data_IF_046562926375
#
_entry.id   IF_046562926375
#
_cell.length_a   1.000
_cell.length_b   1.000
_cell.length_c   1.000
_cell.angle_alpha   90.00
_cell.angle_beta   90.00
_cell.angle_gamma   90.00
#
_symmetry.space_group_name_H-M   'P 1'
#
loop_
_entity.id
_entity.type
_entity.pdbx_description
1 polymer ?
#
# COMPACT_ATOMS: atom_id res chain seq x y z
N UNK A 1 8.22 15.19 -9.50
CA UNK A 1 7.19 15.55 -8.76
C UNK A 1 5.67 15.57 -9.03
N UNK A 2 4.75 14.84 -8.57
CA UNK A 2 3.42 14.27 -8.40
C UNK A 2 2.76 15.70 -8.42
N UNK A 3 1.37 15.50 -8.93
CA UNK A 3 0.43 16.37 -9.27
C UNK A 3 -0.05 16.84 -7.98
N UNK A 4 -0.47 18.05 -7.58
CA UNK A 4 -1.22 18.35 -6.08
C UNK A 4 -2.59 17.34 -6.05
N UNK A 5 -3.58 16.89 -7.52
CA UNK A 5 -4.31 15.77 -7.19
C UNK A 5 -3.73 14.76 -6.71
N UNK A 6 -2.74 14.18 -7.05
CA UNK A 6 -1.97 12.82 -6.80
C UNK A 6 -1.48 12.76 -5.51
N UNK A 7 -0.80 14.36 -4.60
CA UNK A 7 -0.61 14.17 -3.15
C UNK A 7 -1.82 14.51 -2.55
N UNK A 8 -2.81 15.19 -3.32
CA UNK A 8 -3.75 14.82 -2.35
C UNK A 8 -4.82 13.31 -2.55
N UNK A 9 -4.73 12.61 -3.21
CA UNK A 9 -5.03 11.26 -3.50
C UNK A 9 -4.58 9.80 -2.52
N UNK A 10 -3.29 10.15 -3.03
CA UNK A 10 -2.21 10.10 -1.78
C UNK A 10 -2.40 10.01 -0.21
N UNK A 11 -2.22 10.90 0.19
CA UNK A 11 -2.98 11.46 1.20
C UNK A 11 -4.26 10.90 1.84
N UNK A 12 -5.23 10.85 1.16
CA UNK A 12 -6.66 9.98 1.50
C UNK A 12 -6.17 8.74 0.97
N UNK A 13 -5.97 8.06 0.60
CA UNK A 13 -4.98 6.64 0.40
C UNK A 13 -4.70 6.16 1.59
N UNK A 14 -3.74 6.96 2.46
CA UNK A 14 -2.75 7.10 3.36
C UNK A 14 -3.72 6.85 4.51
N UNK A 15 -4.77 7.90 4.56
CA UNK A 15 -6.05 7.97 6.09
C UNK A 15 -6.57 7.01 5.78
N UNK A 16 -7.44 6.51 4.67
CA UNK A 16 -8.12 4.96 4.65
C UNK A 16 -7.42 4.18 5.08
N UNK A 17 -5.88 3.76 4.67
CA UNK A 17 -5.16 2.26 4.99
C UNK A 17 -4.35 2.66 6.78
N UNK A 18 -4.50 3.82 7.06
CA UNK A 18 -4.00 3.75 8.87
C UNK A 18 -5.84 3.19 9.72
N UNK A 19 -6.88 4.06 9.10
CA UNK A 19 -8.17 3.58 9.34
C UNK A 19 -8.16 1.69 9.27
N UNK A 20 -8.13 1.21 8.47
CA UNK A 20 -8.51 -0.02 7.99
C UNK A 20 -7.31 -0.80 9.03
N UNK A 21 -6.00 -0.43 8.97
CA UNK A 21 -4.93 -0.63 9.92
C UNK A 21 -4.86 -1.17 11.57
N UNK A 22 -5.50 0.27 11.48
CA UNK A 22 -5.97 0.48 12.97
C UNK A 22 -7.36 -0.25 13.49
N UNK A 23 -8.28 -0.35 12.38
CA UNK A 23 -9.63 -1.24 12.30
C UNK A 23 -8.57 -3.03 12.78
N UNK A 24 -7.98 -3.84 12.19
CA UNK A 24 -6.91 -4.85 12.15
C UNK A 24 -6.08 -4.95 13.62
N UNK A 25 -5.56 -3.66 14.05
CA UNK A 25 -5.15 -3.94 15.57
C UNK A 25 -6.11 -3.79 16.79
N UNK A 26 -7.38 -3.04 16.54
CA UNK A 26 -8.51 -2.94 17.56
C UNK A 26 -9.23 -4.15 17.83
N UNK A 27 -9.06 -4.85 16.87
CA UNK A 27 -10.25 -6.34 16.87
C UNK A 27 -9.41 -7.22 17.26
N UNK A 28 -7.14 -6.68 17.67
CA UNK A 28 -6.79 -7.92 17.71
C UNK A 28 -5.89 -7.53 18.98
N UNK A 29 -6.36 -8.21 20.70
CA UNK A 29 -5.45 -7.56 21.42
C UNK A 29 -4.57 -8.88 21.18
N UNK A 30 -3.49 -9.08 20.65
CA UNK A 30 -2.64 -9.66 20.99
C UNK A 30 -1.74 -10.47 19.69
N UNK A 31 -2.67 -10.90 19.42
CA UNK A 31 -3.12 -11.93 17.67
C UNK A 31 -4.29 -11.90 17.21
N UNK A 32 -4.30 -11.27 15.59
CA UNK A 32 -4.95 -10.63 15.21
C UNK A 32 -5.09 -12.36 13.84
N UNK A 33 -6.00 -12.77 13.99
CA UNK A 33 -6.13 -13.86 12.99
C UNK A 33 -7.52 -13.87 12.10
N UNK A 34 -7.44 -13.54 11.01
CA UNK A 34 -7.77 -13.70 9.52
C UNK A 34 -7.93 -14.45 9.06
N UNK A 35 -8.59 -15.47 9.55
CA UNK A 35 -8.71 -16.56 9.21
C UNK A 35 -10.40 -17.20 8.96
N UNK A 36 -10.16 -17.03 7.43
CA UNK A 36 -11.04 -18.22 7.25
C UNK A 36 -10.20 -19.72 7.00
N UNK A 37 -10.23 -20.59 7.90
CA UNK A 37 -9.84 -22.30 7.67
C UNK A 37 -8.96 -21.58 8.77
N UNK A 38 -8.51 -20.76 10.13
CA UNK A 38 -7.38 -21.00 10.69
C UNK A 38 -6.06 -20.62 10.45
N UNK A 39 -5.78 -19.83 9.57
CA UNK A 39 -4.68 -19.40 8.61
C UNK A 39 -4.46 -17.47 9.65
N UNK A 40 -3.68 -16.97 10.26
CA UNK A 40 -3.68 -15.98 11.02
C UNK A 40 -2.76 -14.95 10.25
N UNK A 41 -3.11 -13.92 9.36
CA UNK A 41 -2.46 -13.33 8.30
C UNK A 41 -2.26 -11.64 9.31
N UNK A 42 -0.64 -11.66 9.29
CA UNK A 42 -0.14 -10.33 10.10
C UNK A 42 -0.69 -9.08 9.08
N UNK A 43 -0.70 -8.22 9.30
CA UNK A 43 -0.65 -6.67 8.64
C UNK A 43 0.03 -6.52 7.30
N UNK A 44 1.54 -6.65 8.43
CA UNK A 44 2.67 -6.66 7.56
C UNK A 44 2.51 -7.76 6.54
N UNK A 45 2.42 -9.27 6.57
CA UNK A 45 2.22 -9.73 5.62
C UNK A 45 1.36 -9.02 4.35
N UNK A 46 -0.01 -8.95 4.92
CA UNK A 46 -0.90 -8.07 4.35
C UNK A 46 0.06 -7.03 3.17
N UNK A 47 0.49 -6.31 3.75
CA UNK A 47 1.34 -5.16 3.28
C UNK A 47 2.08 -5.56 1.76
N UNK A 48 3.06 -6.76 2.86
CA UNK A 48 4.36 -7.61 1.62
C UNK A 48 3.24 -7.30 0.25
N UNK A 49 2.24 -8.32 0.60
CA UNK A 49 1.26 -9.29 -1.03
C UNK A 49 0.98 -7.93 -1.59
N UNK A 50 0.55 -6.98 -0.76
CA UNK A 50 0.09 -5.80 -1.87
C UNK A 50 1.17 -5.27 -2.72
N UNK A 51 2.52 -5.01 -2.25
CA UNK A 51 3.62 -4.33 -2.58
C UNK A 51 4.37 -5.53 -3.80
N UNK A 52 4.31 -6.66 -3.28
CA UNK A 52 4.87 -7.75 -4.31
C UNK A 52 3.59 -7.98 -5.23
N UNK A 53 2.46 -7.86 -5.42
CA UNK A 53 1.78 -7.85 -6.45
C UNK A 53 1.85 -6.43 -7.44
N UNK A 54 2.16 -5.18 -6.50
CA UNK A 54 2.34 -4.19 -7.84
C UNK A 54 3.55 -4.17 -8.40
N UNK A 55 4.65 -4.94 -7.87
CA UNK A 55 5.84 -4.91 -8.28
C UNK A 55 5.62 -5.58 -9.56
N UNK A 56 5.16 -7.00 -9.56
CA UNK A 56 4.69 -8.14 -10.61
C UNK A 56 4.20 -7.43 -11.72
N UNK A 57 3.53 -6.74 -11.25
CA UNK A 57 2.17 -5.92 -12.40
C UNK A 57 3.01 -4.77 -12.53
N UNK A 58 3.76 -4.11 -12.46
CA UNK A 58 4.62 -3.07 -12.57
C UNK A 58 5.68 -3.89 -13.83
N UNK A 59 6.17 -5.06 -13.61
CA UNK A 59 7.12 -5.42 -14.72
C UNK A 59 6.51 -6.01 -15.50
N UNK A 60 5.28 -6.75 -15.52
CA UNK A 60 4.60 -6.99 -16.49
C UNK A 60 3.80 -6.69 -17.64
N UNK A 61 3.62 -4.87 -17.10
CA UNK A 61 2.66 -4.00 -17.77
C UNK A 61 4.39 -2.80 -18.87
N UNK A 62 5.63 -3.02 -18.07
CA UNK A 62 7.01 -2.47 -18.55
C UNK A 62 6.90 -0.84 -17.78
N UNK A 63 6.52 -0.74 -16.76
CA UNK A 63 6.50 0.63 -15.73
C UNK A 63 7.27 0.62 -14.93
N UNK A 64 8.74 0.96 -15.40
CA UNK A 64 9.71 1.23 -14.83
C UNK A 64 9.98 2.19 -13.79
N UNK A 65 9.13 3.29 -13.96
CA UNK A 65 9.20 4.21 -12.42
C UNK A 65 8.84 3.93 -11.66
N UNK A 66 7.20 2.84 -11.69
CA UNK A 66 6.44 2.41 -10.67
C UNK A 66 7.35 1.36 -10.30
N UNK A 67 8.37 0.56 -10.92
CA UNK A 67 9.04 -0.77 -10.32
C UNK A 67 10.10 0.19 -9.36
N UNK A 68 11.05 0.96 -10.21
CA UNK A 68 12.32 1.35 -9.23
C UNK A 68 11.71 2.02 -8.46
N UNK A 69 10.87 2.49 -7.72
CA UNK A 69 10.16 3.23 -6.63
C UNK A 69 10.03 1.98 -5.35
N UNK A 70 9.28 0.48 -5.97
CA UNK A 70 8.52 -0.68 -5.66
C UNK A 70 9.95 -1.11 -4.66
N UNK A 71 11.03 -1.45 -5.83
CA UNK A 71 11.54 -1.91 -5.52
C UNK A 71 13.07 -1.44 -4.57
N UNK A 72 12.94 -0.18 -4.03
CA UNK A 72 13.54 0.83 -3.50
C UNK A 72 13.28 1.24 -2.30
N UNK A 73 11.79 1.06 -1.87
CA UNK A 73 11.54 0.43 -0.69
C UNK A 73 11.76 -0.97 -0.27
N UNK A 74 10.86 -2.14 -1.15
CA UNK A 74 11.79 -3.31 -0.64
C UNK A 74 13.53 -3.48 -0.30
N UNK A 75 14.45 -2.39 -0.61
CA UNK A 75 15.38 -2.74 -0.70
C UNK A 75 16.09 -2.16 0.65
N UNK A 76 15.36 -1.02 0.91
CA UNK A 76 15.33 -0.62 1.99
C UNK A 76 14.84 -1.46 3.52
N UNK A 77 13.48 -2.43 3.47
CA UNK A 77 12.92 -3.02 4.37
C UNK A 77 13.39 -3.83 4.56
N UNK A 78 14.56 -4.75 3.88
CA UNK A 78 15.57 -5.72 4.48
C UNK A 78 14.55 -6.81 4.57
N UNK A 79 14.63 -7.64 5.15
CA UNK A 79 14.11 -8.86 5.49
C UNK A 79 12.42 -9.10 5.69
N UNK A 80 12.22 -7.94 5.94
CA UNK A 80 10.80 -7.90 6.40
C UNK A 80 9.72 -7.51 5.59
N UNK A 81 10.61 -6.70 4.53
CA UNK A 81 9.58 -6.59 3.18
C UNK A 81 9.32 -5.32 3.09
N UNK A 82 8.77 -4.45 2.42
CA UNK A 82 8.03 -2.77 2.28
C UNK A 82 6.74 -3.08 2.35
N UNK A 83 6.24 -2.53 3.46
CA UNK A 83 5.23 -2.08 3.92
C UNK A 83 4.36 -1.30 2.72
N UNK A 84 3.01 -1.27 2.55
CA UNK A 84 2.23 -0.29 1.66
C UNK A 84 2.13 1.02 2.59
N UNK A 85 2.06 0.98 3.97
CA UNK A 85 2.35 2.22 4.76
C UNK A 85 3.75 3.33 4.30
N UNK A 86 4.55 3.15 4.26
CA UNK A 86 5.95 3.78 4.11
C UNK A 86 5.89 3.61 2.26
N UNK A 87 5.78 3.25 1.43
CA UNK A 87 5.21 3.47 0.07
C UNK A 87 4.20 4.69 -0.35
N UNK A 88 2.48 4.67 0.97
CA UNK A 88 1.59 5.72 0.97
C UNK A 88 2.11 6.61 1.37
N UNK A 89 3.19 6.81 2.54
CA UNK A 89 3.68 7.46 3.23
C UNK A 89 4.96 8.62 2.11
N UNK A 90 5.53 8.02 1.35
CA UNK A 90 6.28 8.29 0.75
C UNK A 90 5.43 9.25 -0.32
N UNK A 91 4.33 8.53 -1.37
CA UNK A 91 3.74 9.39 -2.36
C UNK A 91 3.03 10.38 -1.93
N UNK A 92 2.58 10.37 -0.44
CA UNK A 92 1.97 11.92 0.09
C UNK A 92 2.90 12.88 0.70
N UNK A 93 4.42 12.55 0.67
CA UNK A 93 5.54 13.63 1.18
C UNK A 93 5.20 14.69 -0.28
N UNK A 94 5.07 15.83 -0.32
CA UNK A 94 5.12 16.87 -1.07
C UNK A 94 6.78 16.95 -1.44
N UNK A 95 7.54 16.96 -0.08
CA UNK A 95 9.40 16.92 -0.20
C UNK A 95 9.74 15.72 -1.00
N UNK A 96 9.49 14.63 -1.18
CA UNK A 96 9.68 13.32 -1.72
C UNK A 96 9.77 13.46 -3.52
N UNK A 97 11.15 12.52 -3.72
CA UNK A 97 10.91 13.26 -5.40
C UNK A 97 10.46 11.75 -6.31
N UNK A 98 8.78 11.78 -6.34
CA UNK A 98 8.54 10.70 -6.92
C UNK A 98 8.40 11.49 -8.28
N UNK A 99 8.58 10.41 -9.10
CA UNK A 99 8.41 10.59 -10.66
C UNK A 99 6.67 10.92 -10.92
N UNK A 100 6.22 11.68 -11.64
CA UNK A 100 5.05 12.05 -11.91
C UNK A 100 3.97 10.59 -11.97
N UNK A 101 4.81 10.03 -12.94
CA UNK A 101 4.08 8.58 -13.79
C UNK A 101 4.19 7.38 -13.27
N UNK A 102 5.00 7.26 -12.08
CA UNK A 102 5.06 6.64 -10.81
C UNK A 102 3.91 6.67 -9.79
N UNK A 103 3.76 8.03 -9.36
CA UNK A 103 2.89 8.41 -8.66
C UNK A 103 1.55 7.80 -9.21
N UNK A 104 1.55 8.45 -10.35
CA UNK A 104 -0.25 8.68 -10.64
C UNK A 104 -0.18 7.32 -10.89
N UNK A 105 0.32 5.93 -11.46
CA UNK A 105 0.26 5.04 -11.73
C UNK A 105 -0.32 3.91 -10.68
N UNK A 106 0.63 4.66 -9.79
CA UNK A 106 0.44 3.46 -8.27
C UNK A 106 -0.76 3.99 -7.45
N UNK A 107 -1.55 5.22 -7.42
CA UNK A 107 -2.55 5.88 -6.95
C UNK A 107 -3.79 5.00 -7.22
N UNK A 108 -3.80 5.11 -8.96
CA UNK A 108 -4.30 4.16 -9.53
C UNK A 108 -4.97 2.99 -8.82
N UNK A 109 -3.89 2.25 -8.58
CA UNK A 109 -4.23 1.00 -8.27
C UNK A 109 -4.23 0.54 -6.79
N UNK A 110 -3.92 1.40 -5.88
CA UNK A 110 -3.70 1.40 -4.23
C UNK A 110 -5.43 1.18 -4.52
N UNK A 111 -5.95 3.08 -4.96
CA UNK A 111 -7.27 3.51 -5.22
C UNK A 111 -7.83 2.53 -5.27
N UNK A 112 -8.44 1.32 -5.95
CA UNK A 112 -9.06 0.15 -6.56
C UNK A 112 -8.87 -0.68 -5.20
N UNK A 113 -7.87 -1.26 -5.16
CA UNK A 113 -6.98 -2.34 -4.14
C UNK A 113 -7.61 -1.97 -2.76
N UNK A 114 -7.19 -0.57 -2.25
CA UNK A 114 -8.04 -0.71 -0.81
C UNK A 114 -9.04 -0.42 -0.79
N UNK A 115 -9.72 0.72 -1.82
CA UNK A 115 -11.47 0.70 -2.01
C UNK A 115 -12.40 -0.39 -1.81
N UNK A 116 -12.13 -1.54 -2.55
CA UNK A 116 -12.11 -3.05 -2.73
C UNK A 116 -12.38 -3.36 -1.00
N UNK A 117 -10.94 -3.46 -0.54
CA UNK A 117 -10.85 -3.93 0.60
C UNK A 117 -11.75 -3.63 1.76
N UNK A 118 -11.89 -2.13 1.61
CA UNK A 118 -12.73 -1.16 2.52
C UNK A 118 -14.32 -1.78 2.29
N UNK A 119 -14.68 -2.07 1.03
CA UNK A 119 -15.83 -2.40 0.68
C UNK A 119 -16.27 -3.78 1.50
N UNK A 120 -15.37 -4.70 1.71
CA UNK A 120 -15.51 -6.11 2.12
C UNK A 120 -15.47 -6.43 3.49
N UNK A 121 -14.49 -5.66 4.37
CA UNK A 121 -14.70 -4.99 5.84
C UNK A 121 -15.54 -4.10 6.26
N UNK A 122 -15.36 -2.57 5.51
CA UNK A 122 -15.91 -1.77 6.31
C UNK A 122 -17.85 -1.99 6.02
N UNK A 123 -18.21 -2.81 6.69
CA UNK A 123 -19.66 -2.52 6.30
C UNK A 123 -20.24 -1.27 6.02
N UNK A 124 -20.63 -0.69 5.63
CA UNK A 124 -21.33 0.45 5.64
C UNK A 124 -20.93 1.61 5.71
#
# INVERSE_FOLDING_TARGET
MPAEADLRQAAALQRLWNELALQHVAMGGGACACGIGGVVVRLQDFERDIVDYLQAEAARLGEQEAGALLDRHAAAAGADGAGLAEVLGELADPAAQVPQAAAHWLLARLDRTLTSFARLHGGR
#
